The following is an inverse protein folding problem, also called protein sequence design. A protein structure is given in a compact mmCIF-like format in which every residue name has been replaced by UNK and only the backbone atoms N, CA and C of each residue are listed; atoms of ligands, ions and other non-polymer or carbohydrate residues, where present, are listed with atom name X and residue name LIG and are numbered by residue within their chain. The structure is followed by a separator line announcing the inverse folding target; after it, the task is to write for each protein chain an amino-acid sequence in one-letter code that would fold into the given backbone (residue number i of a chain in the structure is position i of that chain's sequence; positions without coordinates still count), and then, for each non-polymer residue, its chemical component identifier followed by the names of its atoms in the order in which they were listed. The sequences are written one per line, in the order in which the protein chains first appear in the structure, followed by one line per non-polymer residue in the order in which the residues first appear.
data_IF_383402226275
#
_entry.id   IF_383402226275
#
_cell.length_a   1.000
_cell.length_b   1.000
_cell.length_c   1.000
_cell.angle_alpha   90.00
_cell.angle_beta   90.00
_cell.angle_gamma   90.00
#
_symmetry.space_group_name_H-M   'P 1'
#
loop_
_entity.id
_entity.type
_entity.pdbx_description
1 polymer ?
#
# COMPACT_ATOMS: atom_id res chain seq x y z
N UNK A 1 13.84 15.81 -0.48
CA UNK A 1 13.14 15.34 0.66
C UNK A 1 13.06 14.14 0.52
N UNK A 2 13.15 13.10 1.40
CA UNK A 2 12.66 11.42 0.93
C UNK A 2 11.39 11.85 1.38
N UNK A 3 10.17 11.51 0.86
CA UNK A 3 8.73 11.95 0.59
C UNK A 3 8.31 10.89 1.56
N UNK A 4 9.18 9.60 2.55
CA UNK A 4 8.69 8.71 3.33
C UNK A 4 8.44 9.17 4.99
N UNK A 5 7.29 8.83 5.34
CA UNK A 5 7.94 9.69 6.79
C UNK A 5 8.10 8.78 7.49
N UNK A 6 8.37 7.28 7.55
CA UNK A 6 8.76 6.30 8.53
C UNK A 6 10.73 5.91 8.43
N UNK A 7 11.01 6.88 7.45
CA UNK A 7 12.52 7.32 6.56
C UNK A 7 12.69 8.47 7.94
N UNK A 8 12.43 9.34 7.84
CA UNK A 8 12.42 10.03 8.58
C UNK A 8 13.04 9.80 9.81
N UNK A 9 14.28 10.42 10.32
CA UNK A 9 14.86 10.16 11.54
C UNK A 9 14.34 10.43 13.07
N UNK A 10 13.32 11.60 12.92
CA UNK A 10 12.11 12.19 14.13
C UNK A 10 10.79 11.60 13.39
N UNK A 11 10.65 10.64 12.43
CA UNK A 11 9.20 9.91 12.61
C UNK A 11 8.82 10.16 13.80
N UNK A 12 8.90 9.71 14.93
CA UNK A 12 8.24 9.50 15.66
C UNK A 12 7.67 10.57 16.80
N UNK A 13 8.62 11.85 16.70
CA UNK A 13 8.08 13.15 17.40
C UNK A 13 7.15 13.90 16.47
N UNK A 14 7.05 13.25 14.77
CA UNK A 14 6.37 13.98 13.69
C UNK A 14 5.03 13.22 13.99
N UNK A 15 5.12 12.26 14.66
CA UNK A 15 3.75 10.93 14.70
C UNK A 15 3.22 12.14 15.74
N UNK A 16 3.74 12.15 16.93
CA UNK A 16 3.04 12.87 18.60
C UNK A 16 2.48 14.01 18.04
N UNK A 17 3.28 14.67 17.26
CA UNK A 17 2.93 16.09 16.99
C UNK A 17 1.74 16.05 16.11
N UNK A 18 1.56 15.19 15.25
CA UNK A 18 0.29 15.01 14.09
C UNK A 18 -1.12 14.55 15.42
N UNK A 19 -0.64 13.54 16.11
CA UNK A 19 -1.35 13.16 17.00
C UNK A 19 -2.17 14.35 18.42
N UNK A 20 -1.57 14.77 18.90
CA UNK A 20 -1.34 16.18 19.61
C UNK A 20 -2.40 17.01 18.42
N UNK A 21 -1.84 17.43 17.14
CA UNK A 21 -3.42 17.93 16.55
C UNK A 21 -4.56 17.67 16.69
N UNK A 22 -5.06 16.88 16.73
CA UNK A 22 -6.38 15.72 16.85
C UNK A 22 -6.80 15.75 15.19
N UNK A 23 -6.19 16.39 14.29
CA UNK A 23 -6.47 16.37 13.10
C UNK A 23 -6.65 15.23 12.33
N UNK A 24 -7.47 14.78 11.09
CA UNK A 24 -7.84 14.18 10.24
C UNK A 24 -6.26 13.94 9.32
N UNK A 25 -5.87 12.86 9.06
CA UNK A 25 -4.67 12.99 8.15
C UNK A 25 -4.59 11.95 7.26
N UNK A 26 -4.37 12.03 6.08
CA UNK A 26 -4.14 10.84 4.83
C UNK A 26 -2.65 11.04 4.87
N UNK A 27 -2.47 9.81 4.91
CA UNK A 27 -0.94 9.04 4.69
C UNK A 27 -0.73 8.59 3.26
N UNK A 28 -0.36 9.81 2.10
CA UNK A 28 -0.76 9.60 0.88
C UNK A 28 0.49 9.21 -0.17
N UNK A 29 1.97 9.14 0.68
CA UNK A 29 2.69 9.43 0.07
C UNK A 29 3.81 7.57 0.05
N UNK A 30 2.95 6.99 0.59
CA UNK A 30 3.63 5.26 0.46
C UNK A 30 4.52 4.91 1.39
N UNK A 31 4.00 5.04 3.02
CA UNK A 31 4.80 4.54 3.68
C UNK A 31 5.62 3.30 3.40
N UNK A 32 7.10 3.67 3.45
CA UNK A 32 7.77 2.30 3.54
C UNK A 32 7.56 1.33 4.23
N UNK A 33 6.29 0.22 3.99
CA UNK A 33 6.44 -0.70 4.92
C UNK A 33 7.39 -1.95 5.42
N UNK A 34 8.60 -1.52 5.03
CA UNK A 34 9.86 -2.62 5.37
C UNK A 34 10.43 -1.43 6.50
N UNK A 35 10.11 -0.44 6.79
CA UNK A 35 10.66 -0.05 8.16
C UNK A 35 9.40 0.10 9.13
N UNK A 36 8.04 -0.59 9.36
CA UNK A 36 7.20 -0.84 10.38
C UNK A 36 7.82 -1.43 11.52
N UNK A 37 7.80 -0.79 12.57
CA UNK A 37 7.90 -1.42 13.88
C UNK A 37 6.89 -1.52 14.77
N UNK A 38 6.70 -2.18 15.64
CA UNK A 38 5.78 -2.64 16.53
C UNK A 38 5.47 -0.48 17.48
N UNK A 39 6.93 -0.33 17.52
CA UNK A 39 6.98 0.98 18.28
C UNK A 39 6.19 2.41 17.48
N UNK A 40 6.60 2.26 15.73
CA UNK A 40 6.16 3.35 14.44
C UNK A 40 5.09 2.89 14.67
N UNK A 41 4.19 1.62 14.57
CA UNK A 41 2.57 1.54 14.79
C UNK A 41 1.85 1.40 15.81
N UNK A 42 2.22 2.21 17.05
CA UNK A 42 2.16 2.30 18.19
C UNK A 42 1.94 3.91 18.74
N UNK A 43 2.38 4.53 17.29
CA UNK A 43 2.54 6.09 17.38
C UNK A 43 1.73 6.23 16.33
N UNK A 44 1.58 5.40 15.26
CA UNK A 44 0.46 5.62 13.92
C UNK A 44 -0.95 5.33 14.55
N UNK A 45 -1.23 4.62 15.53
CA UNK A 45 -2.29 4.40 16.02
C UNK A 45 -3.00 5.31 16.91
N UNK A 46 -2.14 6.25 17.40
CA UNK A 46 -2.29 7.82 18.36
C UNK A 46 -2.62 8.68 17.40
N UNK A 47 -2.58 8.38 15.94
CA UNK A 47 -3.10 9.78 15.26
C UNK A 47 -4.42 9.33 14.20
N UNK A 48 -5.56 10.44 14.31
CA UNK A 48 -6.28 10.06 13.36
C UNK A 48 -5.87 9.71 11.72
N UNK A 49 -6.17 8.66 11.26
CA UNK A 49 -5.60 8.63 10.13
C UNK A 49 -7.07 8.17 9.37
N UNK A 50 -6.99 8.73 8.28
CA UNK A 50 -8.28 8.81 7.29
C UNK A 50 -8.01 7.45 6.34
N UNK A 51 -7.07 7.20 5.34
CA UNK A 51 -6.26 6.57 4.93
C UNK A 51 -4.82 6.34 5.03
N UNK A 52 -4.00 4.97 5.25
CA UNK A 52 -2.82 4.87 5.39
C UNK A 52 -2.49 3.80 3.73
N UNK A 53 -1.48 4.91 2.87
CA UNK A 53 -1.01 4.07 2.10
C UNK A 53 1.07 3.67 1.75
N UNK A 54 0.87 1.88 2.07
CA UNK A 54 2.30 2.04 1.26
C UNK A 54 2.49 1.25 0.12
N UNK A 55 3.99 0.86 0.13
CA UNK A 55 4.12 0.73 -1.33
C UNK A 55 4.86 -0.60 -1.53
N UNK A 56 4.83 -1.24 -3.10
CA UNK A 56 5.20 -2.42 -3.13
C UNK A 56 5.83 -2.18 -4.38
N UNK A 57 7.14 -1.80 -5.03
CA UNK A 57 7.07 -1.65 -5.75
C UNK A 57 8.48 -2.92 -6.90
N UNK A 58 8.98 -2.93 -6.08
CA UNK A 58 9.79 -4.45 -6.63
C UNK A 58 9.58 -5.14 -6.10
N UNK A 59 9.68 -6.55 -6.84
CA UNK A 59 9.76 -8.32 -6.21
C UNK A 59 11.08 -8.52 -5.58
N UNK A 60 11.63 -7.73 -5.53
CA UNK A 60 13.16 -7.98 -4.55
C UNK A 60 12.61 -7.88 -3.23
N UNK A 61 11.96 -7.02 -3.40
CA UNK A 61 11.54 -6.28 -1.67
C UNK A 61 10.54 -7.01 -1.08
N UNK A 62 9.82 -8.22 -1.52
CA UNK A 62 8.49 -8.84 -1.05
C UNK A 62 8.65 -9.36 0.10
N UNK A 63 9.73 -9.62 0.51
CA UNK A 63 9.78 -10.45 1.82
C UNK A 63 9.47 -9.55 3.00
N UNK A 64 10.42 -8.19 2.89
CA UNK A 64 10.53 -7.38 3.64
C UNK A 64 8.86 -6.76 3.64
N UNK A 65 8.76 -6.27 2.69
CA UNK A 65 7.33 -5.56 2.66
C UNK A 65 5.92 -6.58 2.82
N UNK A 66 6.19 -7.79 2.87
CA UNK A 66 5.22 -8.88 3.21
C UNK A 66 4.85 -8.82 4.95
N UNK A 67 6.12 -9.02 5.36
CA UNK A 67 6.64 -8.96 6.48
C UNK A 67 6.41 -7.94 7.34
N UNK A 68 6.29 -6.58 7.13
CA UNK A 68 5.73 -5.23 7.06
C UNK A 68 4.71 -5.01 7.34
N UNK A 69 3.71 -5.73 6.63
CA UNK A 69 2.31 -5.38 6.08
C UNK A 69 1.55 -6.11 7.11
N UNK A 70 2.06 -7.55 7.28
CA UNK A 70 1.54 -8.52 8.27
C UNK A 70 1.69 -7.44 9.86
N UNK A 71 2.98 -7.23 10.22
CA UNK A 71 2.73 -6.62 11.14
C UNK A 71 2.18 -5.38 11.66
N UNK A 72 1.51 -4.82 10.54
CA UNK A 72 0.67 -3.98 10.96
C UNK A 72 -0.73 -4.16 10.32
N UNK A 73 -1.09 -5.40 10.12
CA UNK A 73 -2.33 -5.96 10.41
C UNK A 73 -2.15 -6.95 11.35
N UNK A 74 -1.74 -6.95 12.74
CA UNK A 74 -1.95 -7.84 13.73
C UNK A 74 -1.85 -6.60 14.77
N UNK A 75 -1.26 -5.18 14.87
CA UNK A 75 -0.89 -4.10 15.61
C UNK A 75 -1.64 -2.90 15.21
N UNK A 76 -2.03 -2.70 13.75
CA UNK A 76 -2.66 -1.34 13.61
C UNK A 76 -3.70 -0.99 13.70
N UNK A 77 -4.31 -0.36 14.07
CA UNK A 77 -5.74 0.07 14.24
C UNK A 77 -6.84 0.40 13.05
N UNK A 78 -6.37 0.55 11.80
CA UNK A 78 -6.98 0.34 10.84
C UNK A 78 -7.09 -0.92 10.29
N UNK A 79 -8.10 -1.60 10.22
CA UNK A 79 -8.66 -3.07 9.73
C UNK A 79 -9.20 -2.69 8.68
N UNK A 80 -10.47 -1.81 8.47
CA UNK A 80 -10.94 -1.57 6.77
C UNK A 80 -9.59 -1.37 5.62
N UNK A 81 -10.18 -2.51 5.11
CA UNK A 81 -8.92 -2.35 3.66
C UNK A 81 -9.36 -0.87 2.73
N UNK A 82 -9.97 -0.50 2.59
CA UNK A 82 -10.38 0.35 1.79
C UNK A 82 -9.42 1.62 2.44
N UNK A 83 -9.28 1.48 3.88
CA UNK A 83 -8.35 2.86 4.44
C UNK A 83 -6.66 2.61 4.56
N UNK A 84 -6.68 1.32 4.01
CA UNK A 84 -5.25 0.53 4.13
C UNK A 84 -4.60 0.05 2.44
N UNK A 85 -4.13 1.17 2.12
CA UNK A 85 -3.84 0.87 0.38
C UNK A 85 -2.71 0.63 0.07
N UNK A 86 -2.08 -0.42 -0.96
CA UNK A 86 -0.56 -0.46 -1.38
C UNK A 86 -0.85 0.41 -2.93
N UNK A 87 0.31 0.77 -3.19
CA UNK A 87 1.00 1.36 -4.36
C UNK A 87 1.57 0.01 -4.95
N UNK A 88 1.10 -0.57 -5.95
CA UNK A 88 1.91 -1.48 -6.74
C UNK A 88 2.52 -1.01 -8.20
N UNK A 89 3.29 -0.93 -8.25
CA UNK A 89 4.41 -0.23 -9.51
C UNK A 89 4.53 -1.06 -10.29
N UNK A 90 3.63 -1.70 -11.94
CA UNK A 90 3.83 -2.37 -12.49
C UNK A 90 4.25 -1.90 -13.93
N UNK A 91 4.76 -2.64 -14.39
CA UNK A 91 5.42 -2.59 -16.12
C UNK A 91 6.79 -1.73 -15.87
N UNK A 92 7.77 -2.34 -14.56
CA UNK A 92 8.83 -1.56 -14.17
C UNK A 92 9.79 -3.02 -13.76
N UNK A 93 10.33 -4.12 -14.66
CA UNK A 93 11.54 -5.14 -14.62
C UNK A 93 10.33 -6.32 -13.46
N UNK A 94 9.03 -6.17 -14.17
CA UNK A 94 7.96 -7.49 -13.77
C UNK A 94 7.09 -8.05 -14.93
N UNK A 95 6.72 -9.42 -14.91
CA UNK A 95 5.91 -9.48 -15.45
C UNK A 95 4.45 -9.69 -15.61
N UNK A 96 3.62 -9.86 -15.73
CA UNK A 96 1.67 -10.08 -15.67
C UNK A 96 2.22 -11.18 -14.58
N UNK A 97 2.69 -12.20 -14.32
CA UNK A 97 2.14 -12.96 -13.67
C UNK A 97 3.09 -12.85 -12.02
N UNK A 98 4.13 -11.96 -11.87
CA UNK A 98 4.89 -11.38 -10.79
C UNK A 98 3.69 -10.29 -10.29
N UNK A 99 2.87 -9.61 -11.20
CA UNK A 99 2.06 -8.11 -10.76
C UNK A 99 0.64 -8.57 -9.99
N UNK A 100 0.16 -9.96 -10.85
CA UNK A 100 -0.73 -10.48 -9.65
C UNK A 100 -0.35 -11.41 -8.73
N UNK A 101 0.73 -11.66 -8.99
CA UNK A 101 1.33 -12.45 -7.80
C UNK A 101 0.76 -11.33 -6.29
N UNK A 102 1.45 -9.83 -6.48
CA UNK A 102 1.40 -8.98 -6.06
C UNK A 102 0.26 -8.28 -5.21
N UNK A 103 -0.84 -8.49 -6.14
CA UNK A 103 -2.04 -7.98 -6.32
C UNK A 103 -2.87 -9.03 -5.05
N UNK A 104 -3.30 -10.33 -5.33
CA UNK A 104 -3.42 -11.31 -5.36
C UNK A 104 -3.00 -11.77 -3.43
N UNK A 105 -2.18 -11.50 -3.03
CA UNK A 105 -1.32 -11.32 -1.73
C UNK A 105 -1.90 -10.13 -1.28
N UNK A 106 -1.70 -9.07 -1.61
CA UNK A 106 -2.29 -8.06 -1.07
C UNK A 106 -3.89 -7.91 -0.54
N UNK A 107 -4.81 -8.91 -1.49
CA UNK A 107 -5.92 -8.87 -1.22
C UNK A 107 -6.30 -10.05 0.02
N UNK A 108 -5.33 -10.73 0.19
CA UNK A 108 -5.47 -12.13 1.09
C UNK A 108 -5.18 -11.56 2.27
N UNK A 109 -4.11 -10.67 2.15
CA UNK A 109 -3.81 -9.87 3.86
C UNK A 109 -5.07 -8.76 3.99
N UNK A 110 -6.05 -8.25 3.33
CA UNK A 110 -6.65 -7.68 3.83
C UNK A 110 -6.38 -6.06 3.47
N UNK A 111 -5.56 -5.67 2.54
CA UNK A 111 -5.25 -4.48 1.52
C UNK A 111 -5.80 -3.93 0.21
N UNK A 112 -6.40 -3.09 0.39
CA UNK A 112 -6.41 -2.53 -1.15
C UNK A 112 -5.00 -2.62 -1.86
N UNK A 113 -4.77 -3.11 -3.16
CA UNK A 113 -4.10 -2.79 -3.60
C UNK A 113 -4.38 -1.31 -4.91
N UNK A 114 -3.63 -0.82 -4.96
CA UNK A 114 -3.55 0.16 -6.15
C UNK A 114 -2.62 0.22 -7.22
N UNK A 115 -3.22 0.35 -8.58
CA UNK A 115 -1.98 0.22 -9.55
C UNK A 115 -1.49 1.46 -9.92
N UNK A 116 -0.34 1.53 -10.18
CA UNK A 116 0.80 2.27 -10.81
C UNK A 116 1.41 1.93 -11.66
N UNK A 117 1.40 2.35 -12.94
CA UNK A 117 1.62 1.88 -14.65
C UNK A 117 3.17 2.92 -14.67
N UNK A 118 4.48 2.39 -14.63
CA UNK A 118 5.42 2.76 -15.13
C UNK A 118 5.25 3.09 -16.83
N UNK A 119 5.82 4.60 -17.52
CA UNK A 119 5.73 4.52 -18.38
C UNK A 119 3.92 4.20 -19.55
N UNK A 120 3.37 4.27 -18.61
CA UNK A 120 1.82 4.30 -19.13
C UNK A 120 1.42 4.20 -20.68
N UNK A 121 2.19 5.17 -21.37
CA UNK A 121 1.46 5.67 -22.82
C UNK A 121 1.98 4.70 -23.79
N UNK A 122 3.24 4.10 -23.30
CA UNK A 122 3.41 2.61 -23.92
C UNK A 122 3.49 1.10 -23.47
N UNK A 123 2.20 1.08 -21.75
CA UNK A 123 2.37 -0.16 -21.38
C UNK A 123 1.59 -0.93 -22.50
N UNK A 124 1.54 -2.37 -22.32
CA UNK A 124 0.62 -3.07 -23.43
C UNK A 124 -1.30 -2.92 -22.76
N UNK A 125 -1.97 -3.54 -23.46
CA UNK A 125 -3.64 -3.58 -23.02
C UNK A 125 -3.47 -4.18 -22.04
N UNK A 126 -2.73 -5.18 -22.01
CA UNK A 126 -2.85 -6.25 -20.36
C UNK A 126 -2.66 -5.62 -19.29
N UNK A 127 -1.73 -4.66 -19.43
CA UNK A 127 -1.59 -3.60 -18.12
C UNK A 127 -2.46 -2.78 -17.96
N UNK A 128 -2.93 -1.92 -18.82
CA UNK A 128 -4.03 -1.11 -19.10
C UNK A 128 -5.10 -1.80 -18.47
N UNK A 129 -5.50 -2.67 -18.66
CA UNK A 129 -6.69 -3.96 -18.32
C UNK A 129 -6.44 -3.97 -16.72
N UNK A 130 -5.00 -4.64 -16.50
CA UNK A 130 -5.05 -4.82 -14.87
C UNK A 130 -5.15 -3.39 -14.22
N UNK A 131 -5.11 -2.26 -14.64
CA UNK A 131 -5.20 -1.23 -13.73
C UNK A 131 -6.15 -1.26 -13.82
N UNK A 132 -7.60 -1.14 -14.85
CA UNK A 132 -8.86 -0.63 -14.26
C UNK A 132 -9.65 -2.07 -13.46
N UNK A 133 -8.91 -2.94 -13.66
CA UNK A 133 -9.78 -4.03 -12.65
C UNK A 133 -9.71 -3.72 -11.42
N UNK A 134 -8.32 -3.16 -11.00
CA UNK A 134 -7.72 -3.35 -9.83
C UNK A 134 -7.82 -1.73 -9.29
N UNK A 135 -8.07 -0.74 -10.28
CA UNK A 135 -8.44 0.57 -9.01
C UNK A 135 -9.88 1.15 -9.67
N UNK A 136 -10.61 0.19 -9.84
CA UNK A 136 -11.89 0.20 -10.14
C UNK A 136 -12.59 -0.46 -8.83
N UNK A 137 -13.07 0.41 -8.03
CA UNK A 137 -13.70 -0.32 -6.55
C UNK A 137 -14.65 -1.16 -7.18
N UNK A 138 -15.36 -0.52 -7.41
CA UNK A 138 -17.07 -1.85 -7.84
C UNK A 138 -16.46 -2.87 -8.71
N UNK A 139 -15.09 -2.94 -10.21
CA UNK A 139 -15.00 -4.07 -10.52
C UNK A 139 -13.97 -5.14 -9.53
N UNK A 140 -13.58 -4.21 -8.82
CA UNK A 140 -12.53 -5.26 -7.60
C UNK A 140 -13.09 -5.56 -6.81
N UNK A 141 -14.18 -5.16 -6.42
CA UNK A 141 -15.69 -5.90 -5.31
C UNK A 141 -16.21 -7.01 -5.72
N UNK A 142 -16.58 -7.22 -7.04
CA UNK A 142 -17.35 -7.62 -7.63
C UNK A 142 -16.78 -8.83 -8.75
N UNK A 143 -15.68 -8.62 -8.85
CA UNK A 143 -14.81 -9.79 -9.76
C UNK A 143 -13.58 -9.86 -9.32
N UNK A 144 -13.96 -11.30 -8.65
CA UNK A 144 -12.15 -11.75 -7.38
C UNK A 144 -11.15 -12.13 -8.37
N UNK A 145 -11.30 -12.59 -9.70
CA UNK A 145 -10.17 -12.77 -10.35
C UNK A 145 -10.11 -12.18 -11.84
N UNK A 146 -8.96 -11.79 -12.26
CA UNK A 146 -8.31 -11.01 -13.46
C UNK A 146 -9.12 -11.67 -14.88
N UNK A 147 -9.00 -13.25 -14.69
CA UNK A 147 -9.29 -14.00 -15.86
C UNK A 147 -11.47 -13.44 -16.51
N UNK A 148 -11.43 -13.38 -15.29
CA UNK A 148 -13.02 -13.17 -15.38
C UNK A 148 -13.44 -11.73 -15.58
N UNK A 149 -12.71 -11.32 -15.74
CA UNK A 149 -12.57 -9.73 -16.26
C UNK A 149 -12.42 -9.04 -17.31
#
# INVERSE_FOLDING_TARGET
MDPNLLACPDHLEVLEQLAASKSWVDINQGADARMLTQENIKALNRVKIKQIHFAWDLMAQSAAVLSGLQLYSEHGAIQDRRRRIVYVLVNYNTSMDEDLYRVYHLRELGYDPFIMVYDKPHASKGIHRLQRWVNNRAVWGSCPKFEDY
#
